data_IF_505041357480
#
_entry.id   IF_505041357480
#
_cell.length_a   1.000
_cell.length_b   1.000
_cell.length_c   1.000
_cell.angle_alpha   90.00
_cell.angle_beta   90.00
_cell.angle_gamma   90.00
#
_symmetry.space_group_name_H-M   'P 1'
#
loop_
_entity.id
_entity.type
_entity.pdbx_description
1 polymer ?
#
# COMPACT_ATOMS: atom_id res chain seq x y z
N UNK A 1 -5.52 -1.73 6.52
CA UNK A 1 -4.26 -2.85 7.11
C UNK A 1 -5.16 -4.02 7.96
N UNK A 2 -5.01 -5.20 8.05
CA UNK A 2 -5.60 -5.72 8.88
C UNK A 2 -4.87 -5.78 10.19
N UNK A 3 -5.11 -5.98 11.40
CA UNK A 3 -4.31 -6.22 12.77
C UNK A 3 -3.75 -7.33 13.40
N UNK A 4 -3.66 -8.41 12.61
CA UNK A 4 -3.24 -9.83 12.59
C UNK A 4 -2.09 -9.49 11.84
N UNK A 5 -1.32 -9.26 10.67
CA UNK A 5 -0.24 -8.41 10.13
C UNK A 5 0.61 -7.11 10.90
N UNK A 6 -0.23 -6.62 11.85
CA UNK A 6 0.30 -5.08 12.65
C UNK A 6 0.66 -5.87 14.16
N UNK A 7 -0.03 -6.78 14.81
CA UNK A 7 0.17 -7.58 16.28
C UNK A 7 1.51 -8.04 15.89
N UNK A 8 2.17 -8.50 15.32
CA UNK A 8 3.48 -8.98 15.12
C UNK A 8 4.52 -8.15 15.41
N UNK A 9 4.70 -6.51 15.22
CA UNK A 9 5.52 -5.37 14.93
C UNK A 9 5.51 -4.92 16.13
N UNK A 10 4.66 -4.57 16.92
CA UNK A 10 5.16 -3.57 18.27
C UNK A 10 3.95 -3.99 19.63
N UNK A 11 4.83 -3.91 21.19
CA UNK A 11 3.64 -4.02 21.88
C UNK A 11 2.78 -3.06 22.60
N UNK A 12 3.11 -2.09 21.91
CA UNK A 12 1.87 -1.16 21.88
C UNK A 12 0.94 -1.08 20.88
N UNK A 13 0.75 -1.85 19.87
CA UNK A 13 -0.01 -2.22 18.65
C UNK A 13 -1.28 -3.46 19.57
N UNK A 14 -0.15 -4.33 20.58
CA UNK A 14 -1.37 -5.56 20.86
C UNK A 14 -2.25 -4.28 21.86
N UNK A 15 -1.41 -3.54 22.62
CA UNK A 15 -2.41 -2.98 23.36
C UNK A 15 -3.50 -2.05 22.88
N UNK A 16 -4.15 -1.42 21.69
CA UNK A 16 -4.64 -1.26 20.96
C UNK A 16 -6.00 -2.27 19.89
N UNK A 17 -5.15 -3.19 20.31
CA UNK A 17 -6.32 -4.47 19.67
C UNK A 17 -7.59 -4.75 19.92
N UNK A 18 -7.72 -4.12 21.16
CA UNK A 18 -9.28 -4.41 21.81
C UNK A 18 -10.27 -3.23 20.58
N UNK A 19 -9.56 -2.33 19.95
CA UNK A 19 -10.23 -1.46 19.08
C UNK A 19 -10.10 -1.52 17.97
N UNK A 20 -9.31 -2.28 17.50
CA UNK A 20 -9.03 -2.97 15.73
C UNK A 20 -10.34 -4.01 15.88
N UNK A 21 -10.29 -5.18 17.48
CA UNK A 21 -11.62 -6.15 17.03
C UNK A 21 -12.78 -5.16 17.23
N UNK A 22 -13.04 -4.37 17.66
CA UNK A 22 -14.32 -3.40 18.10
C UNK A 22 -14.50 -2.98 16.35
N UNK A 23 -13.39 -2.42 15.34
CA UNK A 23 -13.63 -1.99 14.26
C UNK A 23 -14.01 -3.53 13.10
N UNK A 24 -13.36 -4.24 13.73
CA UNK A 24 -13.43 -5.67 12.01
C UNK A 24 -14.97 -6.29 12.96
N UNK A 25 -15.35 -6.12 14.10
CA UNK A 25 -16.71 -6.34 14.36
C UNK A 25 -17.64 -5.68 14.01
N UNK A 26 -17.88 -4.07 13.77
CA UNK A 26 -18.45 -3.14 13.07
C UNK A 26 -18.54 -3.04 11.75
N UNK A 27 -17.36 -3.46 11.36
CA UNK A 27 -17.56 -3.92 9.82
C UNK A 27 -18.02 -5.55 9.04
N UNK A 28 -18.17 -6.20 10.47
CA UNK A 28 -18.92 -7.05 9.76
C UNK A 28 -20.55 -7.22 10.08
N UNK A 29 -21.01 -6.03 10.53
CA UNK A 29 -22.63 -5.35 9.81
C UNK A 29 -22.62 -4.60 8.52
N UNK A 30 -23.43 -5.37 8.02
CA UNK A 30 -23.23 -5.11 6.33
C UNK A 30 -24.17 -3.59 6.17
N UNK A 31 -24.81 -3.03 7.41
CA UNK A 31 -25.50 -1.71 7.08
C UNK A 31 -24.44 -0.65 7.89
N UNK A 32 -23.57 -1.12 8.64
CA UNK A 32 -22.22 -0.64 9.17
C UNK A 32 -21.42 -0.36 7.85
N UNK A 33 -21.18 -1.59 7.24
CA UNK A 33 -20.16 -1.25 6.18
C UNK A 33 -20.88 -0.34 4.77
N UNK A 34 -21.28 -0.58 4.64
CA UNK A 34 -22.22 -0.05 3.78
C UNK A 34 -22.29 1.55 3.99
N UNK A 35 -22.60 1.88 5.27
CA UNK A 35 -22.79 3.51 5.18
C UNK A 35 -21.25 4.16 5.36
N UNK A 36 -20.39 3.32 5.98
CA UNK A 36 -18.72 3.79 6.03
C UNK A 36 -18.66 3.60 4.59
N UNK A 37 -18.53 2.56 3.48
CA UNK A 37 -18.10 2.57 2.15
C UNK A 37 -18.62 3.38 1.33
N UNK A 38 -20.14 4.12 1.35
CA UNK A 38 -20.68 4.70 0.37
C UNK A 38 -19.95 6.74 0.83
N UNK A 39 -19.59 6.87 2.31
CA UNK A 39 -19.07 7.62 2.12
C UNK A 39 -17.81 7.51 1.75
N UNK A 40 -16.86 6.57 1.97
CA UNK A 40 -15.49 6.62 1.97
C UNK A 40 -15.02 6.56 -0.13
N UNK A 41 -15.83 5.52 -0.87
CA UNK A 41 -15.77 5.60 -1.61
C UNK A 41 -16.45 6.97 -2.74
N UNK A 42 -16.50 7.93 -2.01
CA UNK A 42 -17.62 9.28 -2.76
C UNK A 42 -15.94 10.15 -3.19
N UNK A 43 -16.34 10.55 -4.35
CA UNK A 43 -14.71 11.13 -5.02
C UNK A 43 -14.47 12.11 -4.69
N UNK A 44 -14.91 12.92 -3.36
CA UNK A 44 -14.13 14.21 -2.82
C UNK A 44 -13.13 13.23 -2.02
N UNK A 45 -13.54 12.57 -1.24
CA UNK A 45 -13.26 11.51 -0.40
C UNK A 45 -12.05 10.85 -0.72
N UNK A 46 -12.54 10.12 -2.30
CA UNK A 46 -11.02 9.39 -3.09
C UNK A 46 -10.10 10.30 -2.94
N UNK A 47 -10.33 11.65 -3.86
CA UNK A 47 -9.46 12.34 -3.74
C UNK A 47 -8.79 13.33 -2.56
N UNK A 48 -8.88 13.62 -1.51
CA UNK A 48 -8.90 14.19 -0.37
C UNK A 48 -7.73 12.72 0.40
N UNK A 49 -7.91 11.82 -0.03
CA UNK A 49 -7.41 10.73 0.47
C UNK A 49 -5.93 10.82 -0.20
N UNK A 50 -5.61 10.85 -1.53
CA UNK A 50 -4.74 10.42 -2.81
C UNK A 50 -3.83 11.96 -2.27
N UNK A 51 -4.41 13.04 -2.34
CA UNK A 51 -3.96 14.52 -2.11
C UNK A 51 -3.20 14.40 -0.85
N UNK A 52 -3.83 13.76 0.19
CA UNK A 52 -3.18 14.19 1.91
C UNK A 52 -2.23 13.06 2.21
N UNK A 53 -2.23 11.73 1.38
CA UNK A 53 -1.93 10.38 2.39
C UNK A 53 -1.01 9.81 1.14
N UNK A 54 -1.73 9.59 0.13
CA UNK A 54 -0.51 8.74 -0.85
C UNK A 54 -0.06 9.04 -2.22
N UNK A 55 -0.24 10.35 -2.47
CA UNK A 55 0.57 11.47 -3.55
C UNK A 55 1.47 12.51 -2.87
N UNK A 56 2.49 12.69 -3.04
CA UNK A 56 3.44 14.12 -3.07
C UNK A 56 3.33 14.65 -4.28
N UNK A 57 2.95 14.64 -5.11
CA UNK A 57 2.96 15.42 -6.47
C UNK A 57 1.19 15.50 -6.61
N UNK A 58 0.51 16.39 -5.90
CA UNK A 58 -1.05 16.59 -6.15
C UNK A 58 -1.49 17.09 -7.40
N UNK A 59 -0.67 17.18 -8.26
CA UNK A 59 -0.51 17.29 -9.57
C UNK A 59 -1.20 15.95 -10.36
N UNK A 60 -0.17 15.10 -9.97
CA UNK A 60 -1.54 13.98 -10.10
C UNK A 60 -2.25 12.87 -10.21
N UNK A 61 -3.04 13.92 -8.93
CA UNK A 61 -4.54 13.44 -8.55
C UNK A 61 -5.61 14.07 -9.41
N UNK A 62 -5.75 13.88 -11.02
CA UNK A 62 -6.51 14.35 -11.52
C UNK A 62 -8.19 13.57 -11.47
N UNK A 63 -8.96 14.59 -12.23
CA UNK A 63 -10.08 13.80 -12.08
C UNK A 63 -10.44 12.75 -12.66
N UNK A 64 -9.65 12.42 -13.92
CA UNK A 64 -9.58 10.97 -14.48
C UNK A 64 -9.16 10.24 -13.62
N UNK A 65 -7.98 10.11 -12.72
CA UNK A 65 -7.73 9.25 -11.56
C UNK A 65 -8.38 8.80 -10.58
N UNK A 66 -9.16 9.84 -10.13
CA UNK A 66 -10.46 9.97 -9.11
C UNK A 66 -11.48 9.25 -10.02
N UNK A 67 -12.11 8.94 -11.15
CA UNK A 67 -12.75 8.35 -11.71
C UNK A 67 -12.84 6.98 -11.87
N UNK A 68 -11.28 6.58 -12.34
CA UNK A 68 -10.83 5.19 -12.26
C UNK A 68 -11.15 4.49 -11.03
N UNK A 69 -10.59 5.18 -10.31
CA UNK A 69 -10.41 4.51 -8.68
C UNK A 69 -12.09 4.67 -8.10
N UNK A 70 -13.29 5.57 -8.49
CA UNK A 70 -14.05 5.37 -8.25
C UNK A 70 -15.36 4.46 -8.99
N UNK A 71 -15.43 4.48 -9.99
CA UNK A 71 -15.73 3.07 -10.81
C UNK A 71 -15.53 1.73 -10.16
N UNK A 72 -14.69 1.05 -9.87
CA UNK A 72 -15.21 -0.47 -9.78
C UNK A 72 -15.71 0.47 -8.22
N UNK A 73 -15.28 0.75 -7.08
CA UNK A 73 -16.27 1.08 -5.88
C UNK A 73 -17.63 1.39 -5.96
N UNK A 74 -18.01 1.46 -7.41
CA UNK A 74 -19.70 0.77 -7.74
C UNK A 74 -19.94 -0.40 -7.91
N UNK A 75 -19.34 -1.17 -7.89
CA UNK A 75 -19.70 -2.85 -8.82
C UNK A 75 -20.33 -3.08 -7.68
N UNK A 76 -21.26 -4.19 -7.86
CA UNK A 76 -21.64 -5.21 -7.24
C UNK A 76 -20.89 -6.18 -6.43
N UNK A 77 -20.82 -5.78 -5.22
CA UNK A 77 -20.00 -6.84 -4.12
C UNK A 77 -18.71 -5.40 -3.53
N UNK A 78 -18.59 -4.62 -4.66
CA UNK A 78 -17.82 -3.77 -3.95
C UNK A 78 -17.72 -3.26 -2.37
N UNK A 79 -18.28 -2.90 -1.52
CA UNK A 79 -18.69 -3.04 -0.41
C UNK A 79 -18.09 -4.69 0.42
N UNK A 80 -17.91 -5.32 0.08
CA UNK A 80 -17.51 -6.73 0.57
C UNK A 80 -16.00 -6.87 0.62
N UNK A 81 -15.98 -6.53 -0.91
CA UNK A 81 -14.27 -6.22 -1.18
C UNK A 81 -13.36 -5.28 0.12
N UNK A 82 -14.51 -4.38 0.29
CA UNK A 82 -13.98 -3.39 1.41
C UNK A 82 -13.79 -3.94 2.49
N UNK A 83 -14.89 -4.61 3.37
CA UNK A 83 -14.51 -5.23 4.44
C UNK A 83 -13.73 -6.81 4.77
N UNK A 84 -13.56 -6.99 3.56
CA UNK A 84 -12.00 -8.38 3.46
C UNK A 84 -11.09 -7.50 3.22
N UNK A 85 -10.71 -6.10 2.88
CA UNK A 85 -9.45 -5.73 2.91
C UNK A 85 -9.25 -5.48 4.32
N UNK A 86 -10.13 -4.97 5.86
CA UNK A 86 -9.87 -4.75 7.16
C UNK A 86 -9.58 -6.09 7.96
N UNK A 87 -10.75 -6.97 7.62
CA UNK A 87 -10.91 -8.12 8.19
C UNK A 87 -10.53 -9.46 7.39
N UNK A 88 -10.10 -9.44 6.52
CA UNK A 88 -9.62 -10.92 5.59
C UNK A 88 -8.49 -10.85 6.19
N UNK A 89 -7.79 -12.37 6.04
CA UNK A 89 -6.37 -12.88 6.59
C UNK A 89 -5.42 -12.07 6.33
N UNK A 90 -3.92 -11.81 6.69
CA UNK A 90 -2.77 -11.38 5.91
C UNK A 90 -2.36 -12.59 5.38
N UNK A 91 -1.97 -12.04 4.05
CA UNK A 91 -1.09 -12.95 2.95
C UNK A 91 0.31 -13.42 4.53
N UNK A 92 1.44 -13.95 3.74
CA UNK A 92 2.60 -14.29 4.22
C UNK A 92 2.96 -12.99 4.11
N UNK A 93 4.41 -12.92 5.08
CA UNK A 93 4.83 -11.64 4.79
C UNK A 93 5.69 -11.78 4.21
N UNK A 94 6.37 -10.35 3.30
CA UNK A 94 8.06 -10.35 2.81
C UNK A 94 8.87 -11.20 3.08
N UNK A 95 9.21 -11.04 4.50
CA UNK A 95 10.16 -11.58 5.31
C UNK A 95 10.66 -12.93 4.62
N UNK A 96 9.09 -13.75 4.63
CA UNK A 96 9.57 -15.36 4.25
C UNK A 96 9.09 -15.48 3.28
N UNK A 97 8.44 -14.75 2.59
CA UNK A 97 8.41 -15.04 0.92
C UNK A 97 10.16 -15.18 -0.29
N UNK A 98 10.76 -13.88 0.44
CA UNK A 98 11.96 -13.69 -0.39
C UNK A 98 12.85 -14.87 -0.38
N UNK A 99 12.78 -15.57 1.05
CA UNK A 99 13.70 -16.33 1.12
C UNK A 99 13.50 -17.68 -0.63
N UNK A 100 12.12 -17.66 -0.97
CA UNK A 100 12.37 -18.80 -1.90
C UNK A 100 12.37 -17.82 -3.46
N UNK A 101 12.76 -16.73 -3.54
CA UNK A 101 12.58 -15.52 -5.44
C UNK A 101 14.08 -15.43 -5.01
N UNK A 102 14.92 -16.05 -6.53
CA UNK A 102 15.86 -16.08 -6.69
C UNK A 102 15.29 -15.06 -8.21
N UNK A 103 14.34 -14.68 -8.52
CA UNK A 103 14.39 -13.47 -9.65
C UNK A 103 14.90 -12.28 -9.33
N UNK A 104 15.57 -11.45 -10.12
CA UNK A 104 16.09 -9.70 -9.91
C UNK A 104 14.72 -9.27 -9.20
N UNK A 105 14.64 -8.40 -8.47
CA UNK A 105 13.97 -7.60 -7.98
C UNK A 105 13.99 -6.14 -7.49
N UNK A 106 13.69 -5.17 -8.33
CA UNK A 106 13.47 -3.87 -7.86
C UNK A 106 12.18 -3.19 -7.14
N UNK A 107 12.91 -2.90 -6.01
CA UNK A 107 11.56 -2.25 -4.70
C UNK A 107 11.96 -0.63 -5.13
N UNK A 108 11.03 0.22 -5.44
CA UNK A 108 11.22 1.57 -5.58
C UNK A 108 10.36 1.94 -4.40
N UNK A 109 10.57 2.97 -3.66
CA UNK A 109 10.27 3.56 -2.32
C UNK A 109 10.31 5.31 -2.17
N UNK A 110 8.52 5.54 -1.81
CA UNK A 110 8.70 6.77 -1.69
C UNK A 110 9.22 7.29 -0.40
N UNK A 111 9.90 8.57 -0.38
CA UNK A 111 10.81 8.97 0.98
C UNK A 111 9.46 10.01 1.92
N UNK A 112 7.98 9.82 1.33
CA UNK A 112 6.90 10.59 1.87
C UNK A 112 6.01 9.83 1.98
N UNK A 113 6.20 8.89 1.83
CA UNK A 113 4.87 7.69 2.27
C UNK A 113 4.87 7.56 3.47
N UNK A 114 3.27 7.64 3.82
CA UNK A 114 2.81 7.71 5.47
C UNK A 114 2.32 5.94 5.87
N UNK A 115 1.90 5.16 4.77
CA UNK A 115 1.21 4.26 4.47
C UNK A 115 2.21 2.87 4.87
N UNK A 116 3.24 3.36 4.39
CA UNK A 116 4.45 2.20 4.37
C UNK A 116 5.44 2.84 4.95
N UNK A 117 5.55 3.58 5.90
CA UNK A 117 6.69 4.22 6.41
C UNK A 117 8.16 3.86 5.72
N UNK A 118 9.44 4.61 5.40
CA UNK A 118 10.29 4.17 5.11
C UNK A 118 11.17 4.01 5.79
N UNK A 119 11.26 4.51 7.27
CA UNK A 119 11.91 4.05 8.02
C UNK A 119 11.05 2.89 8.58
N UNK A 120 9.67 1.96 8.64
CA UNK A 120 9.65 1.04 8.54
C UNK A 120 9.98 -0.11 8.89
N UNK A 121 9.60 -1.45 9.16
CA UNK A 121 10.08 -3.00 9.47
C UNK A 121 10.25 -3.21 8.06
N UNK A 122 9.14 -3.01 7.02
CA UNK A 122 9.26 -3.94 6.04
C UNK A 122 10.66 -3.23 4.90
N UNK A 123 10.52 -1.95 5.11
CA UNK A 123 11.45 -0.60 4.26
C UNK A 123 12.68 -1.46 4.51
N UNK A 124 13.20 -1.44 5.84
CA UNK A 124 14.27 -1.37 6.76
C UNK A 124 14.72 -2.91 6.19
N UNK A 125 14.02 -4.25 6.32
CA UNK A 125 13.91 -5.41 5.82
C UNK A 125 14.70 -5.38 4.34
N UNK A 126 14.12 -4.97 3.23
CA UNK A 126 14.22 -4.44 1.95
C UNK A 126 15.36 -4.13 1.66
N UNK A 127 15.88 -2.74 2.89
CA UNK A 127 17.43 -2.31 2.62
C UNK A 127 18.57 -3.12 2.91
N UNK A 128 17.88 -4.26 3.99
CA UNK A 128 19.08 -4.89 4.55
C UNK A 128 19.40 -6.30 3.23
N UNK A 129 17.89 -6.60 3.01
CA UNK A 129 18.15 -7.43 2.14
C UNK A 129 18.87 -7.48 1.08
N UNK A 130 18.70 -5.76 0.45
CA UNK A 130 19.71 -5.52 -0.77
C UNK A 130 20.98 -5.44 -0.15
N UNK A 131 21.57 -4.97 0.62
CA UNK A 131 22.93 -5.07 1.08
C UNK A 131 23.49 -6.97 1.40
N UNK A 132 22.71 -7.66 0.96
CA UNK A 132 22.74 -8.87 1.32
C UNK A 132 22.71 -9.71 -0.14
N UNK A 133 22.23 -9.48 -0.93
CA UNK A 133 21.85 -10.51 -2.11
C UNK A 133 21.78 -9.00 -3.07
N UNK A 134 22.60 -9.69 -4.17
CA UNK A 134 22.85 -8.88 -5.44
C UNK A 134 21.55 -8.86 -6.46
N UNK A 135 20.83 -9.61 -6.16
CA UNK A 135 19.58 -10.36 -7.39
C UNK A 135 18.72 -9.01 -6.68
N UNK A 136 18.63 -8.16 -5.21
CA UNK A 136 17.54 -7.32 -5.01
C UNK A 136 17.92 -6.01 -5.45
N UNK A 137 17.59 -4.71 -6.05
CA UNK A 137 17.93 -3.51 -6.07
C UNK A 137 17.15 -2.70 -4.94
N UNK A 138 17.05 -1.85 -4.26
CA UNK A 138 15.90 -0.92 -3.39
C UNK A 138 16.55 0.55 -3.78
N UNK A 139 15.54 1.56 -4.15
CA UNK A 139 16.03 2.89 -4.18
C UNK A 139 14.81 3.21 -3.59
N UNK A 140 15.15 4.50 -2.77
CA UNK A 140 14.49 5.90 -2.06
C UNK A 140 14.46 7.21 -2.94
N UNK A 141 13.18 7.04 -3.44
CA UNK A 141 12.55 8.39 -4.74
C UNK A 141 11.91 9.48 -3.36
N UNK A 142 13.11 10.79 -3.78
CA UNK A 142 12.66 12.08 -3.22
C UNK A 142 11.17 12.69 -3.68
N UNK A 143 10.85 13.19 -2.08
CA UNK A 143 9.48 13.72 -2.67
C UNK A 143 8.66 13.44 -3.46
N UNK A 144 8.42 11.85 -3.21
CA UNK A 144 7.58 10.88 -3.79
C UNK A 144 6.76 9.98 -2.09
N UNK A 145 4.91 10.21 -2.92
CA UNK A 145 4.85 9.08 -1.72
C UNK A 145 4.42 8.03 -1.82
N UNK A 146 3.46 7.24 -1.69
CA UNK A 146 3.03 5.99 -1.38
C UNK A 146 3.11 4.75 -2.99
N UNK A 147 2.39 6.01 -4.41
CA UNK A 147 2.62 5.08 -5.25
C UNK A 147 3.72 5.71 -6.22
N UNK A 148 4.85 5.34 -6.18
CA UNK A 148 5.61 6.06 -6.94
C UNK A 148 5.37 6.51 -8.66
N UNK A 149 4.55 4.97 -9.17
CA UNK A 149 4.66 4.65 -10.23
C UNK A 149 3.49 5.74 -11.15
N UNK A 150 2.55 6.03 -9.98
CA UNK A 150 1.66 7.21 -10.39
C UNK A 150 1.65 8.75 -9.81
N UNK A 151 2.70 8.86 -8.48
CA UNK A 151 3.32 10.31 -8.18
C UNK A 151 4.10 10.58 -9.31
N UNK A 152 5.14 10.33 -9.48
CA UNK A 152 6.12 10.67 -10.64
C UNK A 152 6.26 9.34 -10.98
N UNK A 153 5.96 9.59 -12.72
CA UNK A 153 5.92 8.55 -13.31
C UNK A 153 7.45 8.39 -14.16
N UNK A 154 7.98 9.57 -14.64
CA UNK A 154 8.83 9.99 -14.97
C UNK A 154 9.99 9.62 -14.05
N UNK A 155 9.78 9.81 -12.86
CA UNK A 155 11.08 9.11 -12.04
C UNK A 155 11.28 7.51 -11.48
N UNK A 156 9.97 7.38 -11.56
CA UNK A 156 9.60 5.73 -11.72
C UNK A 156 10.09 5.02 -12.49
N UNK A 157 9.80 5.66 -13.72
CA UNK A 157 10.19 5.18 -15.29
C UNK A 157 11.90 5.14 -15.17
N UNK A 158 12.69 6.23 -14.83
CA UNK A 158 13.99 6.18 -14.75
C UNK A 158 14.74 4.83 -14.42
N UNK A 159 14.17 4.05 -12.80
CA UNK A 159 14.69 3.41 -12.52
C UNK A 159 14.14 1.97 -13.41
N UNK A 160 12.86 2.00 -13.41
CA UNK A 160 12.04 0.55 -13.82
C UNK A 160 12.80 0.01 -15.32
N UNK A 161 13.08 1.14 -16.01
CA UNK A 161 13.41 0.85 -17.50
C UNK A 161 14.77 0.31 -17.79
N UNK A 162 15.91 0.63 -17.19
CA UNK A 162 17.29 0.48 -17.35
C UNK A 162 16.94 -1.10 -16.45
N UNK A 163 16.40 -1.41 -15.25
CA UNK A 163 16.04 -2.55 -14.44
C UNK A 163 15.39 -3.95 -15.58
N UNK A 164 14.35 -3.54 -16.18
CA UNK A 164 13.79 -4.05 -17.37
C UNK A 164 14.61 -4.63 -18.15
N UNK A 165 15.77 -3.66 -18.86
CA UNK A 165 16.65 -3.98 -19.71
C UNK A 165 17.90 -4.94 -18.82
N UNK A 166 17.82 -5.19 -17.96
CA UNK A 166 18.89 -6.28 -16.99
C UNK A 166 18.30 -7.72 -17.05
N UNK A 167 16.90 -7.81 -17.36
CA UNK A 167 16.04 -9.23 -17.14
C UNK A 167 15.56 -9.10 -18.48
N UNK A 168 16.32 -9.14 -19.62
CA UNK A 168 15.79 -9.77 -20.76
C UNK A 168 16.66 -10.40 -21.25
N UNK A 169 17.22 -11.70 -20.77
CA UNK A 169 17.95 -12.88 -21.14
C UNK A 169 17.28 -13.92 -20.89
#
# INVERSE_FOLDING_TARGET
MNRKGLMDENFLIRLLSPIFILIEYLLQKPRVANFLFDRFRRKENIRSILEQQAYRNKASVTDQLVDILHAPSTDPGATDVFVKVFTGDPGPRPEGLMENVSAPVLVLWGDSDIWTPPNGPVANYFRQLSAERNNVAVFSLADVGHCPHDDRPELAAEYILPFLSTVHD
#
